data_IF_961704267722
#
_entry.id   IF_961704267722
#
_cell.length_a   1.000
_cell.length_b   1.000
_cell.length_c   1.000
_cell.angle_alpha   90.00
_cell.angle_beta   90.00
_cell.angle_gamma   90.00
#
_symmetry.space_group_name_H-M   'P 1'
#
loop_
_entity.id
_entity.type
_entity.pdbx_description
1 polymer ?
#
# COMPACT_ATOMS: atom_id res chain seq x y z
N UNK A 1 29.80 4.71 2.19
CA UNK A 1 28.90 4.64 2.47
C UNK A 1 28.16 5.72 2.14
N UNK A 2 27.45 5.84 0.92
CA UNK A 2 26.77 7.26 0.14
C UNK A 2 25.93 7.83 1.27
N UNK A 3 26.07 8.80 0.70
CA UNK A 3 25.26 9.98 1.87
C UNK A 3 23.60 9.87 1.67
N UNK A 4 22.75 9.31 2.23
CA UNK A 4 21.37 9.34 2.48
C UNK A 4 20.59 10.73 2.42
N UNK A 5 21.17 11.59 1.96
CA UNK A 5 20.31 12.85 2.15
C UNK A 5 18.82 12.79 1.22
N UNK A 6 17.94 13.19 2.34
CA UNK A 6 16.70 13.42 2.34
C UNK A 6 16.58 14.84 1.19
N UNK A 7 15.60 15.12 -0.08
CA UNK A 7 15.84 15.80 -0.67
C UNK A 7 15.20 16.98 -0.51
N UNK A 8 15.50 18.00 -0.24
CA UNK A 8 14.73 19.40 -0.07
C UNK A 8 13.46 19.49 -0.87
N UNK A 9 12.14 19.82 -0.47
CA UNK A 9 11.49 20.14 -1.18
C UNK A 9 10.52 21.52 -1.14
N UNK A 10 10.62 22.21 -2.13
CA UNK A 10 10.32 23.36 -1.70
C UNK A 10 8.76 23.75 -2.16
N UNK A 11 8.42 25.18 -1.65
CA UNK A 11 6.82 24.61 -0.72
C UNK A 11 5.90 24.16 -2.53
N UNK A 12 6.95 24.64 -3.49
CA UNK A 12 5.24 24.71 -4.53
C UNK A 12 6.08 23.26 -5.58
N UNK A 13 6.75 22.70 -5.07
CA UNK A 13 6.98 21.14 -5.36
C UNK A 13 5.50 20.20 -5.97
N UNK A 14 5.28 19.78 -7.01
CA UNK A 14 4.62 18.98 -7.44
C UNK A 14 4.30 17.47 -6.95
N UNK A 15 3.53 17.24 -6.78
CA UNK A 15 3.31 14.94 -6.32
C UNK A 15 4.43 14.29 -7.59
N UNK A 16 4.19 14.73 -8.74
CA UNK A 16 4.37 14.27 -10.03
C UNK A 16 6.15 14.19 -9.84
N UNK A 17 6.61 15.48 -9.49
CA UNK A 17 8.37 15.75 -9.50
C UNK A 17 8.75 15.45 -8.07
N UNK A 18 8.07 14.89 -6.99
CA UNK A 18 8.72 14.25 -6.00
C UNK A 18 8.51 12.63 -6.19
N UNK A 19 7.50 11.83 -6.89
CA UNK A 19 7.81 11.07 -7.60
C UNK A 19 9.04 10.36 -8.71
N UNK A 20 8.78 11.40 -9.61
CA UNK A 20 9.68 11.48 -10.50
C UNK A 20 11.39 11.51 -9.82
N UNK A 21 11.43 12.22 -9.12
CA UNK A 21 12.54 12.46 -8.40
C UNK A 21 13.03 11.03 -7.20
N UNK A 22 11.92 10.71 -6.61
CA UNK A 22 12.03 9.16 -6.11
C UNK A 22 12.12 8.02 -6.91
N UNK A 23 11.75 7.98 -7.59
CA UNK A 23 12.43 6.67 -8.51
C UNK A 23 13.35 6.54 -9.45
N UNK A 24 14.29 8.04 -9.67
CA UNK A 24 15.78 8.61 -10.11
C UNK A 24 16.71 8.09 -8.33
N UNK A 25 16.38 8.30 -7.53
CA UNK A 25 17.02 8.05 -6.18
C UNK A 25 17.02 6.78 -5.77
N UNK A 26 16.05 6.38 -5.34
CA UNK A 26 15.53 4.97 -4.63
C UNK A 26 15.06 3.77 -5.76
N UNK A 27 15.95 2.35 -5.46
CA UNK A 27 15.68 1.34 -6.23
C UNK A 27 14.03 1.08 -5.97
N UNK A 28 13.61 1.34 -4.51
CA UNK A 28 11.68 0.73 -4.13
C UNK A 28 11.48 2.11 -3.80
N UNK A 29 10.43 2.89 -3.92
CA UNK A 29 9.52 3.45 -3.36
C UNK A 29 8.15 2.86 -3.31
N UNK A 30 7.62 3.16 -1.61
CA UNK A 30 6.61 2.82 -1.03
C UNK A 30 5.90 4.30 -0.91
N UNK A 31 4.57 3.76 -1.22
CA UNK A 31 3.75 4.71 -1.37
C UNK A 31 2.63 4.52 -0.08
N UNK A 32 2.52 5.17 0.73
CA UNK A 32 1.58 4.92 2.04
C UNK A 32 -0.15 5.95 1.16
N UNK A 33 -1.15 5.29 1.27
CA UNK A 33 -2.40 5.21 0.52
C UNK A 33 -3.61 5.47 1.86
N UNK A 34 -4.40 6.37 2.13
CA UNK A 34 -5.31 6.71 2.82
C UNK A 34 -6.33 5.58 2.49
N UNK A 35 -6.90 5.26 3.23
CA UNK A 35 -8.29 3.78 3.50
C UNK A 35 -9.20 3.97 1.95
N UNK A 36 -9.13 2.91 1.06
CA UNK A 36 -9.80 2.86 0.26
C UNK A 36 -11.36 3.59 0.03
N UNK A 37 -11.94 2.91 1.31
CA UNK A 37 -13.53 2.98 1.61
C UNK A 37 -13.57 4.71 1.98
N UNK A 38 -12.56 5.31 2.24
CA UNK A 38 -13.16 6.91 2.77
C UNK A 38 -12.13 7.97 1.83
N UNK A 39 -11.44 7.34 0.85
CA UNK A 39 -10.63 8.68 0.10
C UNK A 39 -10.56 7.92 -1.42
N UNK A 40 -10.99 8.78 -2.28
CA UNK A 40 -10.85 8.89 -3.33
C UNK A 40 -9.69 8.85 -4.14
N UNK A 41 -8.55 9.51 -3.33
CA UNK A 41 -7.37 9.87 -3.44
C UNK A 41 -6.03 8.70 -3.58
N UNK A 42 -6.61 7.70 -2.84
CA UNK A 42 -5.83 6.65 -2.32
C UNK A 42 -6.26 5.75 -4.09
N UNK A 43 -7.25 5.48 -4.55
CA UNK A 43 -7.58 5.42 -6.28
C UNK A 43 -6.79 5.92 -7.25
N UNK A 44 -6.89 7.04 -7.20
CA UNK A 44 -6.05 8.10 -8.34
C UNK A 44 -4.57 7.79 -7.73
N UNK A 45 -4.04 7.39 -6.96
CA UNK A 45 -2.55 7.12 -6.64
C UNK A 45 -2.37 6.11 -7.38
N UNK A 46 -3.05 4.82 -7.33
CA UNK A 46 -2.76 3.74 -8.03
C UNK A 46 -2.20 3.76 -9.32
N UNK A 47 -2.64 5.04 -10.34
CA UNK A 47 -2.40 4.93 -11.41
C UNK A 47 -0.49 5.47 -11.94
N UNK A 48 -0.30 6.25 -10.29
CA UNK A 48 1.59 6.28 -10.32
C UNK A 48 2.21 5.04 -9.69
N UNK A 49 1.82 4.19 -9.45
CA UNK A 49 2.19 3.08 -8.98
C UNK A 49 2.63 1.86 -9.71
N UNK A 50 3.40 0.78 -9.76
CA UNK A 50 4.01 -0.08 -10.57
C UNK A 50 2.73 -1.45 -9.92
N UNK A 51 2.96 -1.36 -8.63
CA UNK A 51 1.82 -2.42 -8.42
C UNK A 51 1.25 -1.65 -7.20
N UNK A 52 0.19 -2.62 -6.58
CA UNK A 52 -0.55 -1.47 -5.42
C UNK A 52 -1.06 -3.50 -4.09
N UNK A 53 -0.84 -3.17 -3.13
CA UNK A 53 -0.79 -4.09 -2.11
C UNK A 53 -2.50 -3.61 -0.90
N UNK A 54 -3.00 -4.57 -0.58
CA UNK A 54 -4.15 -4.12 0.24
C UNK A 54 -3.79 -4.55 1.35
N UNK A 55 -3.86 -3.29 2.72
CA UNK A 55 -3.75 -4.21 3.96
C UNK A 55 -5.03 -4.22 4.37
N UNK A 56 -5.40 -5.59 5.16
CA UNK A 56 -6.55 -5.88 5.70
C UNK A 56 -6.92 -6.57 6.64
N UNK A 57 -7.51 -5.89 7.87
CA UNK A 57 -7.41 -6.12 9.15
C UNK A 57 -8.07 -7.65 9.36
N UNK A 58 -7.23 -9.06 9.79
CA UNK A 58 -7.77 -10.02 9.83
C UNK A 58 -9.22 -10.19 10.81
N UNK A 59 -10.13 -10.56 10.68
CA UNK A 59 -11.26 -11.26 11.55
C UNK A 59 -12.03 -9.98 11.73
N UNK A 60 -11.60 -8.36 11.32
CA UNK A 60 -12.47 -7.56 11.44
C UNK A 60 -12.69 -7.05 10.07
N UNK A 61 -12.56 -6.86 8.85
CA UNK A 61 -12.89 -6.42 7.93
C UNK A 61 -14.01 -8.10 6.74
N UNK A 62 -14.83 -7.92 6.65
CA UNK A 62 -15.57 -8.48 5.81
C UNK A 62 -15.40 -8.58 4.57
N UNK A 63 -15.31 -9.45 3.98
CA UNK A 63 -15.02 -9.77 2.95
C UNK A 63 -15.27 -9.04 1.44
N UNK A 64 -17.03 -9.05 2.03
CA UNK A 64 -17.57 -7.94 0.96
C UNK A 64 -17.39 -6.68 0.89
N UNK A 65 -16.52 -5.95 2.12
CA UNK A 65 -16.07 -4.99 2.17
C UNK A 65 -15.01 -4.88 1.57
N UNK A 66 -14.15 -5.24 1.86
CA UNK A 66 -12.55 -5.65 0.60
C UNK A 66 -12.90 -6.21 -1.17
N UNK A 67 -14.01 -7.08 -1.26
CA UNK A 67 -14.69 -7.16 -2.74
C UNK A 67 -14.50 -5.30 -3.40
N UNK A 68 -15.64 -4.84 -2.44
CA UNK A 68 -15.93 -3.47 -2.85
C UNK A 68 -15.08 -2.09 -2.69
N UNK A 69 -13.75 -2.55 -1.73
CA UNK A 69 -12.66 -1.57 -2.06
C UNK A 69 -11.85 -1.98 -3.47
N UNK A 70 -12.02 -2.90 -3.53
CA UNK A 70 -11.03 -3.44 -4.60
C UNK A 70 -11.72 -3.31 -6.19
N UNK A 71 -13.20 -2.71 -6.23
CA UNK A 71 -13.68 -3.15 -7.61
C UNK A 71 -13.18 -1.30 -8.18
N UNK A 72 -13.37 -0.36 -7.01
CA UNK A 72 -12.59 0.74 -8.20
C UNK A 72 -11.19 0.45 -8.93
N UNK A 73 -10.25 0.07 -7.68
CA UNK A 73 -8.82 -0.35 -8.39
C UNK A 73 -8.82 -1.04 -9.28
N UNK A 74 -9.52 -2.30 -9.77
CA UNK A 74 -10.09 -2.99 -10.89
C UNK A 74 -10.59 -2.20 -12.32
N UNK A 75 -11.45 -1.52 -11.75
CA UNK A 75 -11.96 -0.67 -13.00
C UNK A 75 -10.93 0.40 -13.35
N UNK A 76 -10.22 0.75 -12.59
CA UNK A 76 -8.53 1.53 -13.26
C UNK A 76 -7.39 0.82 -13.76
N UNK A 77 -7.86 -0.32 -13.93
CA UNK A 77 -6.63 -1.37 -14.45
C UNK A 77 -5.44 -1.59 -13.17
N UNK A 78 -5.86 -1.42 -12.10
CA UNK A 78 -4.54 -1.38 -11.34
C UNK A 78 -4.01 -2.49 -11.33
N UNK A 79 -2.47 -2.76 -10.94
CA UNK A 79 -1.90 -4.06 -10.89
C UNK A 79 -1.55 -4.31 -9.25
N UNK A 80 -2.78 -4.86 -9.03
CA UNK A 80 -3.36 -5.59 -7.76
C UNK A 80 -1.47 -6.75 -7.67
N UNK A 81 -1.12 -6.57 -6.60
CA UNK A 81 -0.10 -7.66 -6.30
C UNK A 81 -0.45 -8.58 -5.20
N UNK A 82 -1.68 -8.02 -4.06
CA UNK A 82 -2.05 -9.38 -3.43
C UNK A 82 -2.62 -8.33 -2.20
N UNK A 83 -3.10 -9.26 -0.95
CA UNK A 83 -3.26 -8.86 0.05
C UNK A 83 -2.31 -9.24 1.02
N UNK A 84 -2.29 -7.85 2.23
CA UNK A 84 -1.46 -7.97 3.43
C UNK A 84 -2.43 -8.37 4.45
N UNK A 85 -2.73 -9.57 5.47
CA UNK A 85 -3.79 -9.40 6.48
C UNK A 85 -2.66 -9.32 7.57
N UNK A 86 -3.49 -8.08 8.34
CA UNK A 86 -2.82 -7.41 9.64
C UNK A 86 -3.07 -8.09 10.79
N UNK A 87 -3.03 -7.92 11.64
CA UNK A 87 -3.29 -8.55 13.11
C UNK A 87 -3.84 -9.41 13.13
N UNK A 88 -2.83 -9.75 13.14
CA UNK A 88 -3.43 -11.88 12.67
C UNK A 88 -3.78 -12.09 14.15
N UNK A 89 -4.48 -13.18 13.91
CA UNK A 89 -5.00 -14.16 15.44
C UNK A 89 -4.84 -15.20 15.50
N UNK A 90 -3.94 -15.62 16.25
CA UNK A 90 -2.93 -17.14 15.92
C UNK A 90 -4.06 -17.81 16.93
N UNK A 91 -4.76 -18.54 16.51
CA UNK A 91 -5.77 -19.24 16.90
C UNK A 91 -5.37 -20.64 17.63
N UNK A 92 -4.17 -20.85 17.12
CA UNK A 92 -3.09 -22.09 17.77
C UNK A 92 -2.33 -21.84 18.54
N UNK A 93 -2.40 -21.86 19.91
CA UNK A 93 -1.39 -21.91 20.87
C UNK A 93 0.22 -22.02 20.27
N UNK A 94 0.66 -21.09 20.83
CA UNK A 94 2.20 -20.83 20.75
C UNK A 94 3.16 -21.93 20.64
N UNK A 95 2.91 -22.85 21.94
CA UNK A 95 3.17 -24.27 22.01
C UNK A 95 2.54 -25.45 21.21
N UNK A 96 2.03 -25.52 20.80
CA UNK A 96 1.98 -26.51 19.04
C UNK A 96 2.06 -26.05 18.00
N UNK A 97 2.23 -24.71 17.62
CA UNK A 97 2.69 -24.31 16.77
C UNK A 97 4.66 -24.42 16.00
N UNK A 98 5.34 -24.18 17.33
CA UNK A 98 6.64 -24.91 17.30
C UNK A 98 6.77 -26.37 17.34
N UNK A 99 6.06 -26.88 17.40
CA UNK A 99 6.13 -28.59 17.38
C UNK A 99 5.67 -29.52 16.15
N UNK A 100 5.52 -28.68 14.85
CA UNK A 100 5.38 -29.64 13.93
C UNK A 100 6.58 -28.57 12.59
#
# INVERSE_FOLDING_TARGET
>A
MKNRTVPFFPAFFSFLELLKTAKERYEIVLIDGANLKDSKDAVALCSYADGVALVVNEGKTRRQVVKAAIAPLEQKKANILGVILNNRTFAIPKAIYERV
#
